data_IF_943633865913
#
_entry.id   IF_943633865913
#
_cell.length_a   1.000
_cell.length_b   1.000
_cell.length_c   1.000
_cell.angle_alpha   90.00
_cell.angle_beta   90.00
_cell.angle_gamma   90.00
#
_symmetry.space_group_name_H-M   'P 1'
#
loop_
_entity.id
_entity.type
_entity.pdbx_description
1 polymer ?
#
# COMPACT_ATOMS: atom_id res chain seq x y z
N UNK A 1 -33.80 -15.61 13.87
CA UNK A 1 -32.05 -15.31 13.40
C UNK A 1 -31.85 -15.63 11.63
N UNK A 2 -31.76 -14.88 11.25
CA UNK A 2 -31.63 -14.49 9.47
C UNK A 2 -30.34 -15.05 9.43
N UNK A 3 -29.64 -16.25 8.80
CA UNK A 3 -28.43 -16.54 8.03
C UNK A 3 -28.62 -16.33 6.82
N UNK A 4 -27.64 -15.73 6.90
CA UNK A 4 -27.28 -14.87 5.25
C UNK A 4 -26.05 -15.64 4.92
N UNK A 5 -26.10 -16.06 3.44
CA UNK A 5 -25.56 -17.10 2.66
C UNK A 5 -24.34 -16.59 2.60
N UNK A 6 -23.11 -17.64 2.42
CA UNK A 6 -21.65 -17.09 1.89
C UNK A 6 -21.55 -16.43 0.36
N UNK A 7 -21.12 -15.39 0.91
CA UNK A 7 -20.30 -14.74 -0.93
C UNK A 7 -19.37 -15.60 -1.60
N UNK A 8 -19.89 -16.04 -2.80
CA UNK A 8 -18.61 -17.22 -3.45
C UNK A 8 -18.27 -16.26 -4.77
N UNK A 9 -17.14 -16.67 -4.42
CA UNK A 9 -15.87 -16.45 -6.19
C UNK A 9 -15.49 -17.66 -6.20
N UNK A 10 -15.75 -17.94 -7.93
CA UNK A 10 -15.76 -18.78 -8.82
C UNK A 10 -15.98 -20.23 -7.99
N UNK A 11 -17.36 -20.70 -7.80
CA UNK A 11 -17.59 -21.91 -6.87
C UNK A 11 -17.67 -21.95 -5.32
N UNK A 12 -16.43 -21.12 -5.04
CA UNK A 12 -16.23 -21.44 -3.69
C UNK A 12 -16.19 -20.26 -2.67
N UNK A 13 -16.81 -20.26 -1.16
CA UNK A 13 -17.00 -19.75 -0.33
C UNK A 13 -15.65 -18.36 -0.22
N UNK A 14 -15.92 -17.17 -0.63
CA UNK A 14 -15.08 -16.34 -0.15
C UNK A 14 -14.70 -16.06 1.50
N UNK A 15 -13.33 -16.29 1.90
CA UNK A 15 -13.11 -16.11 3.09
C UNK A 15 -11.53 -15.45 3.38
N UNK A 16 -11.28 -14.98 4.46
CA UNK A 16 -9.67 -14.17 4.67
C UNK A 16 -8.28 -15.09 4.27
N UNK A 17 -8.61 -16.06 4.40
CA UNK A 17 -7.93 -17.06 4.79
C UNK A 17 -7.59 -17.13 2.84
N UNK A 18 -8.61 -17.07 2.08
CA UNK A 18 -8.17 -17.45 0.75
C UNK A 18 -7.63 -16.22 -0.02
N UNK A 19 -8.40 -14.85 1.11
CA UNK A 19 -7.98 -13.84 0.24
C UNK A 19 -6.24 -13.52 0.78
N UNK A 20 -5.93 -14.01 1.86
CA UNK A 20 -4.46 -13.76 2.49
C UNK A 20 -3.60 -14.10 1.33
N UNK A 21 -3.82 -15.65 1.22
CA UNK A 21 -2.95 -16.70 0.40
C UNK A 21 -3.54 -16.32 -0.74
N UNK A 22 -4.14 -15.58 -1.53
CA UNK A 22 -3.80 -14.88 -2.99
C UNK A 22 -3.46 -13.50 -3.33
N UNK A 23 -2.94 -13.02 -1.87
CA UNK A 23 -2.05 -11.76 -1.37
C UNK A 23 -0.42 -12.24 -1.47
N UNK A 24 -0.52 -13.15 -0.71
CA UNK A 24 0.68 -13.85 -0.35
C UNK A 24 1.58 -14.53 -1.94
N UNK A 25 0.79 -15.49 -3.08
CA UNK A 25 1.18 -15.63 -4.15
C UNK A 25 1.40 -14.69 -5.00
N UNK A 26 0.88 -13.21 -4.86
CA UNK A 26 0.94 -12.10 -5.40
C UNK A 26 0.04 -12.61 -6.64
N UNK A 27 -1.14 -12.76 -6.96
CA UNK A 27 -2.25 -12.95 -6.56
C UNK A 27 -3.48 -11.79 -6.49
N UNK A 28 -3.14 -10.64 -7.20
CA UNK A 28 -3.62 -9.20 -6.96
C UNK A 28 -4.98 -9.24 -7.25
N UNK A 29 -5.26 -9.74 -8.73
CA UNK A 29 -6.56 -9.96 -9.12
C UNK A 29 -7.07 -10.58 -8.44
N UNK A 30 -7.37 -12.09 -8.30
CA UNK A 30 -8.44 -12.38 -7.03
C UNK A 30 -8.27 -11.88 -6.22
N UNK A 31 -7.20 -11.88 -5.39
CA UNK A 31 -7.48 -10.65 -4.14
C UNK A 31 -8.56 -10.03 -4.11
N UNK A 32 -8.40 -8.62 -5.55
CA UNK A 32 -9.27 -7.49 -5.89
C UNK A 32 -10.45 -8.61 -6.27
N UNK A 33 -11.22 -9.43 -6.59
CA UNK A 33 -12.48 -10.00 -7.09
C UNK A 33 -13.20 -10.69 -5.76
N UNK A 34 -12.23 -10.87 -4.97
CA UNK A 34 -12.31 -11.65 -3.49
C UNK A 34 -13.19 -10.21 -2.48
N UNK A 35 -12.38 -9.35 -2.67
CA UNK A 35 -12.31 -8.25 -1.86
C UNK A 35 -13.58 -7.17 -2.39
N UNK A 36 -13.75 -7.34 -3.51
CA UNK A 36 -14.47 -5.95 -4.35
C UNK A 36 -13.98 -4.93 -4.62
N UNK A 37 -12.63 -4.83 -4.28
CA UNK A 37 -11.58 -3.54 -3.80
C UNK A 37 -9.95 -4.10 -4.06
N UNK A 38 -8.97 -3.23 -4.59
CA UNK A 38 -7.59 -3.78 -4.36
C UNK A 38 -7.23 -3.96 -3.16
N UNK A 39 -6.48 -4.54 -2.90
CA UNK A 39 -5.80 -4.74 -1.82
C UNK A 39 -5.02 -3.51 -1.39
N UNK A 40 -5.20 -3.01 -0.01
CA UNK A 40 -3.94 -1.42 0.37
C UNK A 40 -3.69 -1.85 1.28
N UNK A 41 -1.98 -1.43 1.23
CA UNK A 41 -1.26 -1.08 2.60
C UNK A 41 -1.43 0.46 3.31
N UNK A 42 -1.91 -0.11 4.47
CA UNK A 42 -1.37 1.60 5.13
C UNK A 42 -0.88 1.71 6.17
N UNK A 43 -0.38 2.67 6.38
CA UNK A 43 1.47 3.36 6.46
C UNK A 43 1.51 4.58 6.96
N UNK A 44 1.89 4.63 8.02
CA UNK A 44 2.39 5.86 8.29
C UNK A 44 3.85 6.13 7.17
N UNK A 45 3.99 7.56 6.69
CA UNK A 45 5.23 7.66 5.94
C UNK A 45 6.51 7.86 6.30
N UNK A 46 7.38 7.52 6.44
CA UNK A 46 9.15 7.48 7.33
C UNK A 46 10.24 7.77 6.56
N UNK A 47 10.94 8.55 7.81
CA UNK A 47 12.03 9.16 6.57
C UNK A 47 12.91 8.31 5.87
N UNK A 48 12.92 7.79 4.69
CA UNK A 48 14.23 7.08 4.00
C UNK A 48 15.44 7.43 3.67
N UNK A 49 16.33 6.94 3.57
CA UNK A 49 18.04 7.04 3.21
C UNK A 49 17.65 8.37 1.65
N UNK A 50 16.80 8.79 1.38
CA UNK A 50 17.19 9.22 0.04
C UNK A 50 18.27 8.60 -1.54
N UNK A 51 18.03 7.19 -1.38
CA UNK A 51 18.88 6.78 -2.19
C UNK A 51 18.18 6.94 -4.03
N UNK A 52 16.76 7.02 -3.80
CA UNK A 52 15.88 7.18 -5.05
C UNK A 52 15.92 8.60 -5.72
N UNK A 53 15.91 9.74 -4.80
CA UNK A 53 16.39 11.03 -4.84
C UNK A 53 17.41 11.02 -5.76
N UNK A 54 18.69 10.38 -5.39
CA UNK A 54 19.78 10.60 -6.61
C UNK A 54 19.67 9.68 -7.44
N UNK A 55 18.51 9.04 -7.45
CA UNK A 55 18.54 8.23 -9.37
C UNK A 55 17.09 9.23 -9.85
N UNK A 56 16.82 10.09 -8.99
CA UNK A 56 16.03 11.03 -10.01
C UNK A 56 14.50 10.50 -9.56
N UNK A 57 14.23 9.43 -8.46
CA UNK A 57 13.11 8.92 -7.88
C UNK A 57 13.08 8.77 -6.75
N UNK A 58 12.23 10.07 -5.88
CA UNK A 58 11.83 10.65 -5.01
C UNK A 58 11.12 9.16 -3.58
N UNK A 59 11.49 8.40 -3.11
CA UNK A 59 10.83 7.24 -2.41
C UNK A 59 10.16 7.79 -0.96
N UNK A 60 8.84 7.69 -0.53
CA UNK A 60 8.44 7.62 0.44
C UNK A 60 8.96 6.18 1.03
N UNK A 61 9.72 5.62 2.48
CA UNK A 61 9.59 4.85 3.30
C UNK A 61 8.70 4.39 3.72
N UNK A 62 8.02 3.38 4.10
CA UNK A 62 6.38 2.98 5.06
C UNK A 62 6.80 1.31 5.32
N UNK A 63 6.45 1.51 6.76
CA UNK A 63 5.94 0.30 7.34
C UNK A 63 4.35 0.03 7.59
N UNK A 64 4.33 -1.14 6.53
CA UNK A 64 2.71 -1.27 6.68
C UNK A 64 2.37 -2.20 7.98
N UNK A 65 1.09 -1.57 8.42
CA UNK A 65 0.61 -2.39 9.68
C UNK A 65 -0.22 -3.95 9.10
N UNK A 66 -0.42 -3.75 7.96
CA UNK A 66 -0.74 -5.16 7.52
C UNK A 66 -0.28 -6.67 7.92
N UNK A 67 -0.63 -7.82 8.15
CA UNK A 67 -0.23 -8.93 8.63
C UNK A 67 -0.26 -9.74 7.27
N UNK A 68 -0.44 -9.38 6.48
CA UNK A 68 -0.29 -10.55 4.98
C UNK A 68 0.65 -9.24 4.18
N UNK A 69 1.81 -9.74 3.30
CA UNK A 69 2.18 -8.89 2.56
C UNK A 69 2.43 -10.04 1.25
N UNK A 70 2.19 -8.74 0.25
CA UNK A 70 2.70 -9.13 -1.29
C UNK A 70 3.95 -10.12 -1.29
N UNK A 71 4.09 -10.61 -2.52
CA UNK A 71 5.63 -11.02 -2.63
C UNK A 71 6.70 -9.89 -2.94
N UNK A 72 7.99 -10.46 -3.09
CA UNK A 72 8.70 -8.82 -3.40
C UNK A 72 8.37 -8.77 -4.44
N UNK A 73 8.91 -7.65 -5.20
CA UNK A 73 8.79 -7.21 -6.15
C UNK A 73 8.46 -5.81 -6.31
N UNK A 74 7.88 -4.81 -7.69
CA UNK A 74 7.78 -4.20 -7.99
C UNK A 74 6.54 -3.87 -8.37
N UNK A 75 4.90 -3.15 -7.85
CA UNK A 75 4.06 -3.09 -8.14
C UNK A 75 3.70 -1.71 -8.80
N UNK A 76 2.84 -1.52 -9.52
CA UNK A 76 1.70 -0.99 -10.21
C UNK A 76 0.95 -0.27 -8.97
N UNK A 77 0.59 0.74 -8.22
CA UNK A 77 -0.06 1.38 -7.31
C UNK A 77 -0.77 2.74 -7.42
N UNK A 78 -1.62 2.84 -6.92
CA UNK A 78 -1.93 4.14 -6.53
C UNK A 78 -2.23 4.47 -4.59
N UNK A 79 -1.73 5.66 -4.70
CA UNK A 79 -1.78 6.16 -3.43
C UNK A 79 -2.88 7.09 -2.60
N UNK A 80 -3.64 7.19 -1.67
CA UNK A 80 -4.38 7.57 -1.46
C UNK A 80 -3.57 9.00 -0.29
N UNK A 81 -3.35 10.28 -0.96
CA UNK A 81 -2.60 11.23 -0.19
C UNK A 81 -3.18 12.58 -0.14
N UNK A 82 -3.50 13.00 1.02
CA UNK A 82 -4.29 14.72 1.42
C UNK A 82 -5.48 14.54 0.43
N UNK A 83 -6.61 13.45 0.62
CA UNK A 83 -8.07 13.03 -0.13
C UNK A 83 -7.98 12.79 -1.89
N UNK A 84 -6.36 13.09 -2.44
CA UNK A 84 -6.08 12.64 -3.78
C UNK A 84 -5.81 11.02 -4.03
N UNK A 85 -6.21 10.66 -5.00
CA UNK A 85 -5.41 9.23 -5.66
C UNK A 85 -4.22 10.01 -6.44
N UNK A 86 -3.15 9.34 -6.37
CA UNK A 86 -1.90 9.60 -7.12
C UNK A 86 -1.33 8.04 -7.25
N UNK A 87 -1.41 8.29 -8.74
CA UNK A 87 -0.11 6.86 -9.66
C UNK A 87 1.00 6.71 -9.27
N UNK A 88 1.37 5.80 -9.15
CA UNK A 88 3.02 5.40 -8.67
C UNK A 88 3.34 4.16 -8.61
N UNK A 89 4.77 3.62 -8.42
CA UNK A 89 5.49 2.68 -8.32
C UNK A 89 5.51 2.21 -6.66
N UNK A 90 5.26 0.82 -6.33
CA UNK A 90 5.96 0.85 -4.76
C UNK A 90 7.10 -0.64 -5.24
N UNK A 91 8.06 -0.57 -4.72
CA UNK A 91 9.03 -1.32 -4.48
C UNK A 91 8.80 -2.04 -3.16
N UNK A 92 9.15 -3.59 -2.45
CA UNK A 92 8.81 -4.40 -1.63
C UNK A 92 9.60 -5.56 -1.67
N UNK A 93 10.72 -5.36 -0.97
CA UNK A 93 11.77 -6.46 -1.00
C UNK A 93 12.85 -6.58 0.39
N UNK A 94 13.87 -6.58 -0.40
CA UNK A 94 14.99 -6.67 1.02
C UNK A 94 16.20 -5.56 0.85
N UNK A 95 16.57 -5.00 1.94
CA UNK A 95 18.13 -4.00 1.49
C UNK A 95 19.27 -5.14 1.29
N UNK A 96 20.05 -5.56 0.65
CA UNK A 96 20.97 -5.58 0.61
C UNK A 96 22.08 -4.82 1.49
N UNK A 97 22.58 -4.92 2.66
CA UNK A 97 23.91 -4.62 3.00
C UNK A 97 24.24 -3.33 2.94
N UNK A 98 23.87 -2.33 4.21
CA UNK A 98 25.13 -1.58 4.37
C UNK A 98 24.36 -0.43 5.77
N UNK A 99 24.28 -1.07 6.75
CA UNK A 99 23.25 -0.65 8.03
C UNK A 99 22.25 -1.40 9.12
N UNK A 100 22.21 -0.80 10.33
CA UNK A 100 21.07 -1.90 11.42
C UNK A 100 19.80 -2.17 11.29
N UNK A 101 19.44 -2.02 9.46
CA UNK A 101 17.88 -2.26 9.67
C UNK A 101 17.85 -3.84 8.92
N UNK A 102 17.71 -5.10 9.71
CA UNK A 102 17.31 -6.11 8.69
C UNK A 102 15.60 -6.45 8.64
N UNK A 103 15.38 -6.08 7.74
CA UNK A 103 13.85 -5.97 7.84
C UNK A 103 13.42 -5.84 6.06
N UNK A 104 12.35 -6.07 5.82
CA UNK A 104 11.43 -5.85 4.42
C UNK A 104 11.57 -4.43 4.20
N UNK A 105 11.36 -3.89 3.37
CA UNK A 105 11.26 -2.33 2.64
C UNK A 105 9.87 -2.28 1.95
N UNK A 106 9.32 -0.72 2.04
CA UNK A 106 8.46 -0.45 1.31
C UNK A 106 8.86 0.65 0.94
N UNK A 107 9.36 1.18 -0.51
CA UNK A 107 9.43 2.16 -0.96
C UNK A 107 8.81 2.51 -2.15
N UNK A 108 7.66 3.90 -1.88
CA UNK A 108 6.87 4.03 -2.47
C UNK A 108 7.24 5.54 -3.51
N UNK A 109 7.16 5.38 -4.93
CA UNK A 109 7.56 6.67 -5.93
C UNK A 109 6.55 7.00 -6.36
N UNK A 110 6.29 8.09 -6.37
CA UNK A 110 4.89 8.81 -6.73
C UNK A 110 4.98 9.52 -8.14
N UNK A 111 4.23 9.80 -9.12
CA UNK A 111 4.41 9.87 -10.24
C UNK A 111 3.98 11.56 -10.03
N UNK A 112 5.40 12.68 -10.73
CA UNK A 112 4.24 14.06 -10.88
C UNK A 112 3.92 14.93 -9.58
N UNK A 113 4.79 14.31 -8.76
CA UNK A 113 4.54 14.59 -7.59
C UNK A 113 5.87 14.87 -6.08
N UNK A 114 5.86 15.93 -5.87
CA UNK A 114 7.11 15.93 -5.18
C UNK A 114 7.23 16.61 -3.43
N UNK A 115 5.97 16.44 -3.01
CA UNK A 115 5.48 16.79 -1.94
C UNK A 115 5.76 16.20 -0.73
N UNK A 116 6.41 16.49 0.37
CA UNK A 116 6.70 15.67 1.47
C UNK A 116 5.30 15.11 2.11
N UNK A 117 5.55 13.88 2.24
CA UNK A 117 4.47 12.76 2.70
C UNK A 117 4.91 12.37 4.54
N UNK A 118 6.05 12.97 4.92
CA UNK A 118 6.64 12.40 6.31
C UNK A 118 5.58 12.77 7.21
N UNK A 119 5.27 12.02 8.03
CA UNK A 119 4.63 11.89 9.66
C UNK A 119 2.83 11.42 9.04
N UNK A 120 2.53 11.78 7.73
CA UNK A 120 1.49 11.42 7.22
C UNK A 120 0.89 9.98 6.90
N UNK A 121 -0.06 9.73 7.45
CA UNK A 121 -1.20 8.39 7.22
C UNK A 121 -1.14 8.27 5.44
N UNK A 122 -0.57 7.55 5.00
CA UNK A 122 -1.21 7.00 2.98
C UNK A 122 -2.05 5.46 2.96
N UNK A 123 -2.53 5.69 2.05
CA UNK A 123 -3.13 3.79 2.10
C UNK A 123 -2.87 4.17 0.51
N UNK A 124 -1.90 2.87 0.11
CA UNK A 124 -1.64 2.58 -0.60
C UNK A 124 -2.36 1.17 -1.70
N UNK A 125 -3.17 1.64 -2.59
CA UNK A 125 -3.69 0.35 -3.62
C UNK A 125 -2.95 -0.21 -4.54
N UNK A 126 -2.52 -1.56 -4.36
CA UNK A 126 -2.15 -2.79 -5.27
C UNK A 126 -2.71 -2.99 -6.32
N UNK A 127 -2.61 -2.42 -7.48
CA UNK A 127 -3.24 -2.64 -8.54
C UNK A 127 -2.71 -3.89 -9.81
N UNK A 128 -1.34 -4.40 -9.78
CA UNK A 128 -0.26 -5.02 -10.65
C UNK A 128 0.29 -5.20 -9.86
N UNK A 129 1.47 -6.23 -9.90
CA UNK A 129 2.85 -6.92 -9.99
C UNK A 129 3.71 -6.19 -11.33
N UNK A 130 3.93 -5.71 -11.19
CA UNK A 130 5.03 -5.61 -12.70
C UNK A 130 6.52 -6.48 -12.39
N UNK A 131 6.86 -6.54 -11.44
CA UNK A 131 8.27 -7.66 -11.56
C UNK A 131 8.42 -8.37 -9.93
N UNK A 132 9.23 -8.72 -10.17
CA UNK A 132 9.95 -9.84 -9.00
C UNK A 132 11.09 -8.74 -8.62
N UNK A 133 11.60 -9.25 -7.15
CA UNK A 133 13.18 -8.58 -7.25
C UNK A 133 13.86 -8.97 -7.30
N UNK A 134 15.11 -8.00 -7.56
CA UNK A 134 16.25 -8.27 -8.54
C UNK A 134 17.57 -7.20 -8.28
N UNK A 135 18.64 -7.68 -8.40
CA UNK A 135 20.02 -7.04 -8.33
C UNK A 135 20.42 -6.65 -9.81
N UNK A 136 20.89 -5.65 -9.73
CA UNK A 136 21.52 -5.07 -10.98
C UNK A 136 22.92 -4.61 -10.63
N UNK A 137 23.63 -4.42 -12.31
CA UNK A 137 24.42 -4.82 -12.29
C UNK A 137 25.31 -3.08 -11.62
N UNK A 138 24.67 -2.42 -11.29
CA UNK A 138 25.13 -0.83 -11.14
C UNK A 138 23.77 -0.01 -11.06
N UNK A 139 24.20 1.37 -10.88
CA UNK A 139 22.97 2.30 -10.56
C UNK A 139 22.47 2.52 -11.97
N UNK A 140 22.92 2.78 -13.15
CA UNK A 140 22.97 2.80 -14.80
C UNK A 140 21.61 1.96 -14.68
N UNK A 141 22.02 0.79 -14.52
CA UNK A 141 21.10 -0.28 -15.01
C UNK A 141 19.85 -0.37 -14.17
N UNK A 142 19.72 0.29 -12.71
CA UNK A 142 18.50 0.11 -12.12
C UNK A 142 18.11 1.05 -12.30
N UNK A 143 18.61 2.56 -12.64
CA UNK A 143 17.44 3.56 -12.93
C UNK A 143 17.18 3.00 -14.77
N UNK A 144 17.66 2.74 -15.45
CA UNK A 144 16.99 2.30 -16.86
C UNK A 144 15.63 1.48 -16.65
N UNK A 145 16.01 0.25 -15.54
CA UNK A 145 14.95 -0.72 -15.15
C UNK A 145 13.61 0.68 -14.49
N UNK A 146 13.84 0.92 -13.36
CA UNK A 146 12.87 1.64 -12.99
C UNK A 146 11.85 2.99 -14.08
N UNK A 147 12.71 3.53 -14.91
CA UNK A 147 12.14 3.85 -16.35
C UNK A 147 11.15 2.99 -16.89
N UNK A 148 11.15 1.85 -17.31
CA UNK A 148 10.37 0.61 -17.69
C UNK A 148 9.47 0.27 -17.06
N UNK A 149 9.59 0.22 -15.70
CA UNK A 149 8.60 -0.29 -14.38
C UNK A 149 7.85 1.00 -14.35
N UNK A 150 7.99 2.22 -14.70
CA UNK A 150 7.29 3.72 -14.87
C UNK A 150 6.17 3.20 -15.48
N UNK A 151 7.26 3.52 -17.04
CA UNK A 151 6.15 3.32 -18.12
C UNK A 151 4.99 1.95 -18.22
N UNK A 152 5.47 1.04 -17.73
CA UNK A 152 4.76 0.38 -17.23
C UNK A 152 3.16 0.14 -16.37
N UNK A 153 3.93 0.70 -15.44
CA UNK A 153 2.75 1.08 -14.36
C UNK A 153 2.00 2.27 -14.83
N UNK A 154 2.52 3.15 -15.66
CA UNK A 154 1.48 4.24 -16.11
C UNK A 154 0.83 3.57 -17.51
N UNK A 155 0.80 2.57 -17.89
CA UNK A 155 -0.11 1.71 -18.95
C UNK A 155 -1.45 1.01 -18.06
N UNK A 156 -0.64 0.23 -17.05
CA UNK A 156 -1.62 -0.60 -16.13
C UNK A 156 -2.44 0.31 -15.53
N UNK A 157 -2.35 1.72 -15.06
CA UNK A 157 -2.95 2.40 -14.28
C UNK A 157 -3.94 3.15 -15.35
N UNK A 158 -3.88 3.31 -16.38
CA UNK A 158 -4.72 3.49 -17.53
C UNK A 158 -6.17 2.64 -17.74
N UNK A 159 -5.96 1.54 -17.43
CA UNK A 159 -7.00 0.75 -17.87
C UNK A 159 -8.36 1.36 -17.18
N UNK A 160 -9.46 1.33 -17.66
CA UNK A 160 -10.90 1.64 -17.18
C UNK A 160 -10.90 0.84 -16.09
N UNK A 161 -10.79 -0.82 -15.17
CA UNK A 161 -10.41 -1.24 -14.44
C UNK A 161 -10.20 -0.78 -13.12
N UNK A 162 -8.86 0.10 -13.36
CA UNK A 162 -8.04 0.53 -12.43
C UNK A 162 -9.09 2.15 -11.98
N UNK A 163 -9.26 2.65 -12.87
CA UNK A 163 -10.44 3.83 -13.03
C UNK A 163 -11.55 3.24 -11.91
N UNK A 164 -12.22 3.08 -12.55
CA UNK A 164 -13.33 2.26 -11.57
C UNK A 164 -13.03 1.55 -9.65
N UNK A 165 -12.50 1.31 -9.64
CA UNK A 165 -12.21 0.25 -8.59
C UNK A 165 -11.48 1.44 -7.08
N UNK A 166 -10.96 2.73 -7.46
CA UNK A 166 -10.48 3.14 -6.54
C UNK A 166 -12.17 4.31 -6.54
N UNK A 167 -13.18 4.18 -7.14
CA UNK A 167 -14.07 5.31 -6.33
C UNK A 167 -14.76 4.71 -5.57
N UNK A 168 -14.99 3.52 -5.47
CA UNK A 168 -15.31 2.67 -3.82
C UNK A 168 -14.24 3.08 -2.69
N UNK A 169 -12.82 2.86 -3.14
CA UNK A 169 -11.88 2.90 -1.91
C UNK A 169 -12.23 4.51 -1.31
N UNK A 170 -12.53 5.28 -2.41
CA UNK A 170 -12.73 6.93 -1.75
C UNK A 170 -13.96 6.90 -0.79
N UNK A 171 -15.10 5.92 -1.05
CA UNK A 171 -16.47 5.69 -0.61
C UNK A 171 -16.36 4.79 0.57
N UNK A 172 -15.57 4.01 0.91
CA UNK A 172 -15.26 3.06 2.10
C UNK A 172 -14.18 3.69 3.23
N UNK A 173 -13.16 4.54 2.54
CA UNK A 173 -12.00 5.16 3.22
C UNK A 173 -12.96 6.58 4.35
N UNK A 174 -14.26 7.23 3.90
CA UNK A 174 -14.63 8.31 3.87
C UNK A 174 -16.08 7.33 5.21
N UNK A 175 -16.22 6.04 5.40
CA UNK A 175 -17.23 5.70 6.16
C UNK A 175 -16.60 4.99 7.51
N UNK A 176 -15.02 4.69 7.18
CA UNK A 176 -13.83 4.40 8.12
C UNK A 176 -13.57 5.52 8.86
N UNK A 177 -14.47 6.94 9.06
CA UNK A 177 -13.92 7.87 10.43
C UNK A 177 -14.59 7.26 11.74
N UNK A 178 -14.14 7.14 12.65
CA UNK A 178 -15.24 6.58 14.50
C UNK A 178 -14.75 5.18 14.17
N UNK A 179 -13.57 4.39 14.64
CA UNK A 179 -13.50 4.49 16.66
C UNK A 179 -11.61 5.36 16.70
N UNK A 180 -12.03 6.36 16.71
CA UNK A 180 -10.58 6.74 17.49
C UNK A 180 -10.74 6.26 18.84
N UNK A 181 -10.20 5.33 19.18
CA UNK A 181 -10.26 4.42 20.83
C UNK A 181 -10.22 6.02 21.59
N UNK A 182 -10.74 6.04 22.33
CA UNK A 182 -10.22 6.29 23.65
C UNK A 182 -9.50 5.75 24.83
N UNK A 183 -8.46 5.90 24.70
CA UNK A 183 -7.51 5.55 25.62
C UNK A 183 -8.01 5.76 26.80
N UNK A 184 -8.04 4.33 27.67
CA UNK A 184 -8.60 4.77 29.34
C UNK A 184 -7.68 4.91 30.28
N UNK A 185 -7.66 6.69 29.88
CA UNK A 185 -6.63 7.43 30.78
C UNK A 185 -6.96 8.35 31.00
N UNK A 186 -8.25 8.95 30.80
CA UNK A 186 -8.52 10.60 31.02
C UNK A 186 -9.99 10.69 31.69
N UNK A 187 -10.50 9.58 32.42
CA UNK A 187 -11.53 9.26 33.16
C UNK A 187 -10.95 9.35 34.68
N UNK A 188 -9.97 10.10 35.17
CA UNK A 188 -9.48 10.42 36.45
C UNK A 188 -8.99 11.96 36.35
N UNK A 189 -9.47 12.68 35.96
CA UNK A 189 -9.10 13.73 36.53
C UNK A 189 -10.75 15.14 36.29
N UNK A 190 -11.79 14.94 37.16
CA UNK A 190 -12.95 15.16 37.20
C UNK A 190 -13.48 14.68 38.80
N UNK A 191 -12.89 14.72 40.02
CA UNK A 191 -13.22 14.83 40.69
C UNK A 191 -12.42 15.16 41.98
N UNK A 192 -12.37 16.39 42.16
CA UNK A 192 -11.77 17.49 43.17
C UNK A 192 -11.54 18.41 42.92
N UNK A 193 -12.84 18.96 43.49
CA UNK A 193 -12.99 20.17 44.83
C UNK A 193 -14.25 20.96 44.33
N UNK A 194 -14.84 21.12 46.17
CA UNK A 194 -16.02 21.79 46.32
C UNK A 194 -16.16 21.33 47.29
N UNK A 195 -15.90 22.12 48.65
CA UNK A 195 -16.40 22.38 49.98
C UNK A 195 -16.90 21.34 51.07
#
# INVERSE_FOLDING_TARGET
MTAVPPVRWRGRPVSSTRIRKAIAAGDLAAATAMLGRPYALSAIVVRGRGVGRQLGYPTANFQPDNAVRPPYGVYAVRALCGGRLRDGILYHGRRPTFGRGHGPVFELHLFDWQARLYGRRVEVFLISRLRGDRRFAGPRALAAQIARDVLRARRDLQTATARSVCKNALQVAGRTRIVTGKTRKERKRKQGYGA
#
